data_IF_145883885676
#
_entry.id   IF_145883885676
#
_cell.length_a   1.000
_cell.length_b   1.000
_cell.length_c   1.000
_cell.angle_alpha   90.00
_cell.angle_beta   90.00
_cell.angle_gamma   90.00
#
_symmetry.space_group_name_H-M   'P 1'
#
loop_
_entity.id
_entity.type
_entity.pdbx_description
1 polymer ?
#
# COMPACT_ATOMS: atom_id res chain seq x y z
N UNK A 1 8.44 0.42 -0.99
CA UNK A 1 7.39 0.97 -0.90
C UNK A 1 7.80 2.58 0.59
N UNK A 2 6.96 3.33 -0.20
CA UNK A 2 7.01 5.07 0.83
C UNK A 2 6.16 5.23 1.92
N UNK A 3 6.54 5.17 3.33
CA UNK A 3 5.62 5.09 4.26
C UNK A 3 6.26 6.98 4.59
N UNK A 4 5.21 7.25 4.87
CA UNK A 4 4.99 8.97 5.03
C UNK A 4 4.07 9.40 6.51
N UNK A 5 4.53 10.47 7.00
CA UNK A 5 3.37 11.11 8.32
C UNK A 5 3.05 12.23 7.75
N UNK A 6 2.03 12.64 7.92
CA UNK A 6 0.98 14.02 7.42
C UNK A 6 1.53 14.82 8.62
N UNK A 7 2.29 15.93 8.43
CA UNK A 7 2.39 16.95 9.90
C UNK A 7 1.16 17.22 10.10
N UNK A 8 0.17 17.59 9.27
CA UNK A 8 -0.96 18.64 9.46
C UNK A 8 -2.35 18.16 10.57
N UNK A 9 -2.25 16.75 9.86
CA UNK A 9 -3.37 15.24 10.41
C UNK A 9 -2.47 14.42 11.62
N UNK A 10 -1.45 14.29 11.34
CA UNK A 10 -0.27 13.63 12.36
C UNK A 10 -1.49 12.09 12.03
N UNK A 11 -1.22 11.52 10.66
CA UNK A 11 -1.87 10.53 9.68
C UNK A 11 -0.95 9.74 9.33
N UNK A 12 -1.11 8.75 9.18
CA UNK A 12 0.08 8.03 8.01
C UNK A 12 -0.51 7.53 6.71
N UNK A 13 0.50 7.52 5.69
CA UNK A 13 0.31 7.30 4.51
C UNK A 13 1.23 6.34 4.00
N UNK A 14 1.26 5.79 2.85
CA UNK A 14 1.72 4.95 1.59
C UNK A 14 1.35 4.84 0.97
N UNK A 15 2.75 4.77 -0.18
CA UNK A 15 2.74 4.87 -1.48
C UNK A 15 3.72 3.58 -2.15
N UNK A 16 3.26 2.72 -3.20
CA UNK A 16 3.96 1.89 -3.62
C UNK A 16 3.74 2.01 -5.41
N UNK A 17 4.20 1.20 -6.02
CA UNK A 17 4.33 0.82 -7.21
C UNK A 17 3.21 -0.51 -7.35
N UNK A 18 2.87 -1.06 -8.24
CA UNK A 18 2.83 -2.37 -7.69
C UNK A 18 2.02 -2.60 -9.80
N UNK A 19 2.22 -4.05 -10.09
CA UNK A 19 1.90 -4.60 -11.28
C UNK A 19 0.33 -5.14 -11.44
N UNK A 20 -0.33 -4.73 -12.55
CA UNK A 20 -1.58 -5.23 -12.37
C UNK A 20 -1.54 -6.75 -13.29
N UNK A 21 -2.93 -7.92 -13.27
CA UNK A 21 -2.94 -8.73 -13.88
C UNK A 21 -2.50 -8.86 -15.30
N UNK A 22 -2.69 -7.32 -15.58
CA UNK A 22 -2.56 -7.40 -17.08
C UNK A 22 -0.79 -7.02 -17.75
N UNK A 23 -0.27 -6.84 -16.69
CA UNK A 23 0.89 -6.57 -16.90
C UNK A 23 1.33 -5.16 -16.64
N UNK A 24 0.64 -3.99 -16.03
CA UNK A 24 0.48 -2.77 -16.63
C UNK A 24 1.11 -2.15 -15.08
N UNK A 25 2.36 -1.38 -15.05
CA UNK A 25 2.57 -0.98 -13.81
C UNK A 25 1.84 0.40 -13.32
N UNK A 26 1.01 0.45 -12.26
CA UNK A 26 0.47 0.99 -11.32
C UNK A 26 1.04 1.54 -10.19
N UNK A 27 0.02 2.79 -9.53
CA UNK A 27 0.93 3.19 -8.34
C UNK A 27 -0.47 3.47 -7.29
N UNK A 28 -0.34 2.93 -6.19
CA UNK A 28 -1.23 2.48 -5.02
C UNK A 28 -0.66 3.70 -4.04
N UNK A 29 -1.87 4.38 -3.37
CA UNK A 29 -1.57 5.28 -2.44
C UNK A 29 -3.08 5.30 -1.34
N UNK A 30 -2.62 5.08 -0.04
CA UNK A 30 -3.42 5.38 0.64
C UNK A 30 -3.26 5.91 2.24
N UNK A 31 -3.76 6.59 2.59
CA UNK A 31 -3.79 7.87 3.79
C UNK A 31 -4.81 6.96 4.44
N UNK A 32 -4.59 8.04 5.94
CA UNK A 32 -5.82 8.21 6.64
C UNK A 32 -5.62 6.87 7.87
N UNK A 33 -4.63 6.48 7.86
CA UNK A 33 -3.75 5.72 9.12
C UNK A 33 -3.38 6.16 10.33
N UNK A 34 -3.50 5.48 11.67
CA UNK A 34 -3.36 6.31 12.38
C UNK A 34 -1.89 6.22 13.12
N UNK A 35 -1.32 4.39 12.66
CA UNK A 35 0.24 4.05 12.89
C UNK A 35 0.84 3.58 12.05
N UNK A 36 2.17 3.64 12.41
CA UNK A 36 2.61 3.03 11.28
C UNK A 36 2.53 1.40 10.51
N UNK A 37 2.07 0.48 11.98
CA UNK A 37 1.83 -0.69 11.91
C UNK A 37 0.82 -0.63 11.07
N UNK A 38 -0.44 0.29 11.43
CA UNK A 38 -1.48 -0.15 10.33
C UNK A 38 -1.17 -0.22 9.02
N UNK A 39 -0.36 0.84 8.53
CA UNK A 39 -0.21 1.16 7.13
C UNK A 39 0.82 -0.36 6.86
N UNK A 40 1.81 -0.73 7.52
CA UNK A 40 2.68 -1.79 6.93
C UNK A 40 1.67 -2.87 6.68
N UNK A 41 0.85 -3.28 7.57
CA UNK A 41 -0.57 -4.14 7.68
C UNK A 41 -1.50 -4.12 6.67
N UNK A 42 -1.73 -3.22 6.49
CA UNK A 42 -2.75 -3.12 4.59
C UNK A 42 -1.90 -2.93 4.03
N UNK A 43 -0.34 -2.57 4.00
CA UNK A 43 0.47 -2.68 2.54
C UNK A 43 0.60 -4.65 2.40
N UNK A 44 1.31 -5.02 3.70
CA UNK A 44 1.54 -6.59 3.22
C UNK A 44 -0.02 -7.26 2.73
N UNK A 45 -1.16 -6.91 3.51
CA UNK A 45 -2.05 -7.45 3.10
C UNK A 45 -2.90 -7.14 1.48
N UNK A 46 -2.45 -6.14 1.00
CA UNK A 46 -2.57 -5.79 -0.39
C UNK A 46 -1.34 -7.07 -1.21
N UNK A 47 -0.22 -6.52 -0.88
CA UNK A 47 0.26 -7.77 -1.83
C UNK A 47 0.35 -8.63 -1.63
N UNK A 48 0.05 -9.66 -0.84
CA UNK A 48 -0.85 -10.82 -0.65
C UNK A 48 -1.62 -11.11 -1.38
N UNK A 49 -2.50 -10.43 -1.80
CA UNK A 49 -4.40 -10.80 -2.43
C UNK A 49 -3.29 -10.42 -4.09
N UNK A 50 -2.66 -9.33 -4.12
CA UNK A 50 -1.82 -9.17 -5.35
C UNK A 50 -1.69 -11.01 -5.80
N UNK A 51 -0.68 -11.34 -4.79
CA UNK A 51 0.22 -12.17 -5.11
C UNK A 51 -0.84 -13.55 -5.51
N UNK A 52 -1.78 -14.02 -4.70
CA UNK A 52 -2.60 -15.11 -5.08
C UNK A 52 -3.53 -14.74 -6.15
N UNK A 53 -3.66 -13.52 -6.42
CA UNK A 53 -4.34 -13.41 -7.83
C UNK A 53 -3.52 -13.91 -8.91
N UNK A 54 -2.28 -13.86 -8.63
CA UNK A 54 -1.34 -13.84 -10.05
C UNK A 54 -0.61 -15.25 -10.38
N UNK A 55 -1.08 -16.12 -9.09
CA UNK A 55 -0.85 -17.63 -9.13
C UNK A 55 -1.81 -18.43 -9.88
N UNK A 56 -3.14 -17.78 -10.26
CA UNK A 56 -4.08 -18.63 -11.08
C UNK A 56 -3.37 -19.04 -12.28
#
# INVERSE_FOLDING_TARGET
MNLSKDKKTEKWLCQFYYTDWQGNRKKKFKRGFRTKSEVEAWARDFLQQQESNLKM
#
